data_IF_931302042969
#
_entry.id   IF_931302042969
#
_cell.length_a   1.000
_cell.length_b   1.000
_cell.length_c   1.000
_cell.angle_alpha   90.00
_cell.angle_beta   90.00
_cell.angle_gamma   90.00
#
_symmetry.space_group_name_H-M   'P 1'
#
loop_
_entity.id
_entity.type
_entity.pdbx_description
1 polymer ?
#
# COMPACT_ATOMS: atom_id res chain seq x y z
N UNK A 1 52.44 -21.13 10.40
CA UNK A 1 52.44 -19.34 10.90
C UNK A 1 51.70 -18.58 11.87
N UNK A 2 52.04 -18.31 12.81
CA UNK A 2 51.16 -17.87 13.80
C UNK A 2 51.37 -16.47 13.60
N UNK A 3 50.05 -15.69 13.83
CA UNK A 3 50.03 -14.44 14.14
C UNK A 3 48.87 -13.74 14.72
N UNK A 4 48.20 -13.70 15.44
CA UNK A 4 47.41 -13.18 16.54
C UNK A 4 46.46 -11.91 16.28
N UNK A 5 44.90 -12.04 17.33
CA UNK A 5 44.30 -11.92 17.47
C UNK A 5 44.87 -9.63 18.15
N UNK A 6 43.50 -9.03 18.02
CA UNK A 6 43.20 -8.18 18.90
C UNK A 6 41.74 -7.93 18.94
N UNK A 7 41.32 -7.65 20.11
CA UNK A 7 39.94 -7.72 20.85
C UNK A 7 40.31 -6.20 21.56
N UNK A 8 38.52 -5.60 21.92
CA UNK A 8 38.53 -4.89 22.74
C UNK A 8 38.23 -3.20 21.96
N UNK A 9 37.42 -2.38 22.34
CA UNK A 9 37.11 -1.48 23.79
C UNK A 9 35.25 -1.28 23.88
N UNK A 10 34.40 -1.77 24.63
CA UNK A 10 34.20 -1.25 26.00
C UNK A 10 33.39 0.35 25.58
N UNK A 11 32.05 0.69 26.52
CA UNK A 11 31.93 1.83 26.87
C UNK A 11 30.39 2.14 26.32
N UNK A 12 29.19 2.69 27.17
CA UNK A 12 29.07 2.66 28.14
C UNK A 12 27.47 3.08 28.76
N UNK A 13 27.39 2.16 29.63
CA UNK A 13 26.46 2.41 30.18
C UNK A 13 25.37 3.73 30.82
N UNK A 14 24.29 3.70 30.54
CA UNK A 14 23.49 4.96 31.33
C UNK A 14 21.81 4.10 31.79
N UNK A 15 22.21 4.48 33.05
CA UNK A 15 21.27 4.12 34.17
C UNK A 15 19.97 4.71 33.90
N UNK A 16 18.56 4.73 34.01
CA UNK A 16 17.43 5.71 34.00
C UNK A 16 16.59 4.69 34.96
N UNK A 17 16.74 5.12 36.23
CA UNK A 17 15.75 4.37 37.29
C UNK A 17 14.48 5.07 36.92
N UNK A 18 13.11 3.79 36.98
CA UNK A 18 12.01 4.48 36.81
C UNK A 18 11.25 4.05 37.97
N UNK A 19 10.97 4.68 38.92
CA UNK A 19 10.39 3.79 40.16
C UNK A 19 9.28 3.90 40.11
N UNK A 20 8.69 2.91 40.93
CA UNK A 20 7.30 2.26 41.13
C UNK A 20 5.98 3.08 41.71
N UNK A 21 4.92 2.44 41.15
CA UNK A 21 3.66 2.80 42.10
C UNK A 21 3.12 1.54 41.33
N UNK A 22 3.04 0.25 41.77
CA UNK A 22 2.18 -1.13 42.37
C UNK A 22 1.08 -0.61 43.14
N UNK A 23 0.20 0.22 43.12
CA UNK A 23 -0.63 -0.05 43.97
C UNK A 23 -1.96 -0.72 43.95
N UNK A 24 -1.99 -2.12 44.23
CA UNK A 24 -2.99 -2.88 44.81
C UNK A 24 -3.83 -2.30 45.49
N UNK A 25 -5.33 -2.27 44.45
CA UNK A 25 -6.90 -1.67 45.33
C UNK A 25 -7.22 -3.08 44.87
N UNK A 26 -7.91 -3.50 46.32
CA UNK A 26 -9.16 -4.95 46.44
C UNK A 26 -10.03 -3.62 47.02
N UNK A 27 -10.95 -3.55 46.99
CA UNK A 27 -12.83 -3.17 47.96
C UNK A 27 -13.37 -3.02 46.89
N UNK A 28 -14.65 -3.85 47.03
CA UNK A 28 -16.41 -3.71 47.02
C UNK A 28 -16.49 -2.48 46.76
N UNK A 29 -17.83 -2.54 46.06
CA UNK A 29 -18.86 -1.80 46.42
C UNK A 29 -19.28 -0.32 46.16
N UNK A 30 -20.71 0.10 45.41
CA UNK A 30 -21.18 0.91 45.38
C UNK A 30 -21.16 2.20 44.19
N UNK A 31 -22.12 1.71 43.52
CA UNK A 31 -22.54 2.98 42.46
C UNK A 31 -22.57 4.50 43.00
N UNK A 32 -22.49 5.41 42.07
CA UNK A 32 -22.90 6.49 41.98
C UNK A 32 -23.02 7.05 40.32
N UNK A 33 -24.42 7.31 40.14
CA UNK A 33 -24.33 8.08 38.75
C UNK A 33 -23.60 9.37 38.64
N UNK A 34 -22.98 9.59 38.06
CA UNK A 34 -22.39 11.27 37.80
C UNK A 34 -22.14 11.40 36.37
N UNK A 35 -23.39 11.73 35.23
CA UNK A 35 -23.09 12.11 33.85
C UNK A 35 -22.01 12.86 33.62
N UNK A 36 -21.10 12.48 33.52
CA UNK A 36 -20.04 13.23 32.54
C UNK A 36 -20.14 13.20 31.11
N UNK A 37 -20.66 14.40 30.34
CA UNK A 37 -21.05 14.81 28.65
C UNK A 37 -19.23 14.82 28.52
N UNK A 38 -19.05 13.65 27.99
CA UNK A 38 -17.78 13.95 26.94
C UNK A 38 -18.73 14.57 26.22
N UNK A 39 -17.94 15.62 25.89
CA UNK A 39 -18.47 16.36 24.49
C UNK A 39 -17.26 15.80 23.79
N UNK A 40 -18.04 14.92 22.31
CA UNK A 40 -17.10 14.50 21.28
C UNK A 40 -17.06 15.72 20.58
N UNK A 41 -15.61 15.92 20.29
CA UNK A 41 -15.42 16.67 19.17
C UNK A 41 -15.68 16.61 17.85
N UNK A 42 -16.76 16.22 17.85
CA UNK A 42 -16.88 16.22 15.94
C UNK A 42 -16.15 16.99 16.03
N UNK A 43 -15.06 17.51 15.00
CA UNK A 43 -14.62 17.98 13.36
C UNK A 43 -15.56 17.81 12.98
N UNK A 44 -16.93 18.36 12.64
CA UNK A 44 -17.87 18.37 11.64
C UNK A 44 -17.43 19.52 10.78
N UNK A 45 -16.54 19.32 9.75
CA UNK A 45 -15.92 20.46 9.01
C UNK A 45 -17.58 20.61 8.19
N UNK A 46 -18.06 21.25 8.50
CA UNK A 46 -19.59 21.44 7.76
C UNK A 46 -19.06 21.39 6.18
N UNK A 47 -18.86 20.85 5.65
CA UNK A 47 -19.30 20.97 3.96
C UNK A 47 -20.33 21.76 3.27
N UNK A 48 -19.47 22.69 2.78
CA UNK A 48 -20.81 23.32 2.48
C UNK A 48 -21.43 22.96 1.32
N UNK A 49 -22.56 22.97 0.71
CA UNK A 49 -23.40 22.21 -0.26
C UNK A 49 -22.60 22.80 -1.49
N UNK A 50 -22.13 23.61 -1.83
CA UNK A 50 -21.51 24.10 -3.19
C UNK A 50 -19.98 23.59 -3.29
N UNK A 51 -19.65 23.07 -1.98
CA UNK A 51 -18.05 22.24 -2.49
C UNK A 51 -17.90 21.11 -2.85
N UNK A 52 -19.66 20.52 -2.75
CA UNK A 52 -19.50 19.08 -3.14
C UNK A 52 -19.91 18.58 -4.44
N UNK A 53 -20.30 19.92 -5.20
CA UNK A 53 -20.57 20.24 -6.60
C UNK A 53 -19.64 20.60 -7.75
N UNK A 54 -18.79 20.85 -6.73
CA UNK A 54 -17.35 21.32 -7.50
C UNK A 54 -16.84 20.03 -8.42
N UNK A 55 -16.48 20.23 -9.41
CA UNK A 55 -15.70 18.72 -10.19
C UNK A 55 -14.16 18.38 -9.03
N UNK A 56 -13.84 16.68 -9.36
CA UNK A 56 -12.67 16.81 -9.01
C UNK A 56 -11.61 17.19 -10.10
N UNK A 57 -10.13 17.09 -9.83
CA UNK A 57 -9.58 17.51 -10.71
C UNK A 57 -8.31 16.65 -10.44
N UNK A 58 -7.08 16.71 -11.24
CA UNK A 58 -6.14 16.03 -10.79
C UNK A 58 -5.28 16.74 -10.15
N UNK A 59 -5.35 17.99 -9.72
CA UNK A 59 -4.71 18.87 -8.69
C UNK A 59 -5.23 18.69 -7.24
N UNK A 60 -6.58 18.09 -6.99
CA UNK A 60 -7.11 17.69 -5.82
C UNK A 60 -6.75 16.19 -5.40
N UNK A 61 -5.27 16.09 -5.95
CA UNK A 61 -4.85 14.41 -5.70
C UNK A 61 -3.77 14.55 -5.86
N UNK A 62 -2.51 13.81 -4.90
CA UNK A 62 -1.56 13.56 -4.93
C UNK A 62 -1.25 11.78 -5.26
N UNK A 63 -0.68 11.63 -6.24
CA UNK A 63 -0.13 10.01 -6.27
C UNK A 63 1.62 9.99 -6.20
N UNK A 64 1.96 9.06 -5.22
CA UNK A 64 3.64 9.32 -5.26
C UNK A 64 4.12 7.64 -5.34
N UNK A 65 5.15 7.35 -5.63
CA UNK A 65 5.55 5.71 -5.44
C UNK A 65 6.94 6.46 -5.44
N UNK A 66 7.51 5.60 -4.40
CA UNK A 66 8.93 5.49 -3.86
C UNK A 66 9.75 3.97 -3.80
N UNK A 67 10.49 4.22 -4.31
CA UNK A 67 11.58 3.00 -4.00
C UNK A 67 11.80 2.96 -2.56
N UNK A 68 11.32 1.96 -2.00
CA UNK A 68 12.29 1.73 -0.31
C UNK A 68 13.10 0.97 -0.85
N UNK A 69 13.91 0.07 -1.42
CA UNK A 69 14.40 -1.12 -1.09
C UNK A 69 14.70 -1.85 -2.55
N UNK A 70 15.81 -1.86 -2.98
CA UNK A 70 16.63 -2.39 -4.40
C UNK A 70 16.47 -4.39 -4.06
N UNK A 71 16.42 -4.43 -4.93
CA UNK A 71 16.93 -6.36 -5.51
C UNK A 71 17.72 -6.44 -4.53
N UNK A 72 17.74 -7.29 -3.39
CA UNK A 72 19.17 -7.86 -3.07
C UNK A 72 19.24 -9.84 -3.01
N UNK A 73 19.93 -10.37 -2.26
CA UNK A 73 19.97 -11.65 -2.01
C UNK A 73 19.25 -12.06 -1.70
N UNK A 74 18.54 -11.65 -0.42
CA UNK A 74 17.90 -11.86 0.77
C UNK A 74 16.53 -11.16 0.42
N UNK A 75 16.01 -10.40 -0.24
CA UNK A 75 14.63 -9.96 -0.79
C UNK A 75 14.51 -9.41 -1.90
N UNK A 76 13.40 -9.21 -2.29
CA UNK A 76 12.90 -8.52 -3.26
C UNK A 76 12.77 -7.16 -3.17
N UNK A 77 12.92 -6.30 -4.37
CA UNK A 77 13.05 -4.91 -4.23
C UNK A 77 11.17 -4.54 -3.39
N UNK A 78 11.43 -3.25 -3.20
CA UNK A 78 10.20 -2.88 -2.43
C UNK A 78 9.95 -1.77 -2.82
N UNK A 79 8.56 -1.33 -2.92
CA UNK A 79 7.89 -0.04 -3.05
C UNK A 79 7.02 0.42 -2.23
N UNK A 80 6.74 2.31 -2.23
CA UNK A 80 5.56 2.36 -1.10
C UNK A 80 4.71 3.27 -2.31
N UNK A 81 3.35 2.63 -2.50
CA UNK A 81 2.34 3.84 -3.11
C UNK A 81 1.86 4.02 -2.38
N UNK A 82 1.28 5.69 -2.41
CA UNK A 82 0.65 6.66 -1.62
C UNK A 82 -0.21 7.58 -2.63
N UNK A 83 -1.57 7.74 -2.21
CA UNK A 83 -2.23 8.42 -2.14
C UNK A 83 -2.83 10.00 -1.54
N UNK A 84 -3.15 11.01 -1.82
CA UNK A 84 -2.98 11.99 -0.54
C UNK A 84 -4.61 12.47 -1.15
N UNK A 85 -5.47 13.10 -0.33
CA UNK A 85 -6.50 14.03 -0.56
C UNK A 85 -5.97 15.62 -0.89
N UNK A 86 -5.27 16.20 -1.53
CA UNK A 86 -5.05 17.59 -1.46
C UNK A 86 -6.10 18.39 -1.88
N UNK A 87 -7.82 17.96 -1.72
CA UNK A 87 -8.43 19.06 -2.05
C UNK A 87 -8.85 19.44 -1.05
N UNK A 88 -9.94 20.19 -0.82
CA UNK A 88 -10.45 21.24 0.30
C UNK A 88 -11.74 20.34 0.82
N UNK A 89 -11.75 19.46 0.04
CA UNK A 89 -13.10 18.51 1.04
C UNK A 89 -12.34 17.02 1.36
N UNK A 90 -13.39 16.31 1.74
CA UNK A 90 -13.06 14.07 1.91
C UNK A 90 -13.49 14.17 0.75
N UNK A 91 -12.44 12.99 0.33
CA UNK A 91 -12.73 11.94 -0.74
C UNK A 91 -13.15 11.19 -0.97
N UNK A 92 -13.58 9.90 -0.69
CA UNK A 92 -13.86 8.71 -0.97
C UNK A 92 -13.43 7.92 -2.51
N UNK A 93 -12.31 6.93 -2.27
CA UNK A 93 -11.70 6.10 -3.30
C UNK A 93 -12.47 4.80 -2.55
N UNK A 94 -13.13 4.07 -4.34
CA UNK A 94 -13.08 2.93 -4.15
C UNK A 94 -12.58 2.22 -5.17
N UNK A 95 -11.85 0.60 -4.60
CA UNK A 95 -11.55 -0.01 -5.31
C UNK A 95 -11.63 -1.72 -5.12
N UNK A 96 -10.57 -2.39 -5.42
CA UNK A 96 -10.08 -3.46 -4.97
C UNK A 96 -9.57 -3.90 -3.27
N UNK A 97 -9.26 -5.41 -2.99
CA UNK A 97 -8.89 -5.36 -1.67
C UNK A 97 -7.57 -4.76 -1.14
N UNK A 98 -6.62 -3.91 -1.96
CA UNK A 98 -5.78 -2.83 -1.08
C UNK A 98 -5.75 -1.85 -2.30
N UNK A 99 -6.28 -0.65 -0.87
CA UNK A 99 -6.05 1.03 -2.42
C UNK A 99 -4.74 1.27 -1.89
N UNK A 100 -4.56 2.46 -2.51
CA UNK A 100 -4.66 3.14 -3.74
C UNK A 100 -4.82 2.42 -4.90
N UNK A 101 -3.98 1.01 -4.81
CA UNK A 101 -3.59 0.26 -6.03
C UNK A 101 -3.83 -0.85 -5.80
N UNK A 102 -4.26 -1.47 -6.68
CA UNK A 102 -5.20 -3.14 -6.68
C UNK A 102 -4.00 -3.86 -7.65
N UNK A 103 -4.11 -3.04 -8.57
CA UNK A 103 -3.18 -3.76 -9.53
C UNK A 103 -2.22 -4.13 -9.94
N UNK A 104 -1.77 -5.88 -9.65
CA UNK A 104 -1.08 -6.60 -9.02
C UNK A 104 -0.25 -6.72 -10.30
N UNK A 105 -0.48 -6.67 -11.84
CA UNK A 105 0.51 -7.19 -12.72
C UNK A 105 1.26 -5.80 -13.27
N UNK A 106 2.05 -5.71 -13.64
CA UNK A 106 3.05 -4.94 -14.55
C UNK A 106 3.55 -5.38 -16.12
N UNK A 107 2.94 -4.57 -17.11
CA UNK A 107 3.85 -5.27 -18.55
C UNK A 107 4.48 -4.41 -18.95
N UNK A 108 5.00 -5.40 -19.70
CA UNK A 108 6.81 -4.83 -20.40
C UNK A 108 6.22 -4.02 -21.55
N UNK A 109 6.78 -2.44 -21.67
CA UNK A 109 6.30 -1.64 -23.62
C UNK A 109 6.06 -2.41 -24.14
N UNK A 110 7.34 -3.18 -24.63
CA UNK A 110 8.08 -3.84 -25.64
C UNK A 110 8.28 -5.35 -26.17
N UNK A 111 7.32 -5.97 -25.13
CA UNK A 111 7.37 -7.50 -24.90
C UNK A 111 6.16 -8.42 -24.44
N UNK A 112 5.97 -9.33 -24.33
CA UNK A 112 5.13 -10.14 -24.00
C UNK A 112 5.39 -10.81 -22.09
N UNK A 113 5.98 -10.37 -21.55
CA UNK A 113 6.34 -10.33 -20.02
C UNK A 113 5.88 -9.42 -19.23
N UNK A 114 5.75 -9.96 -18.17
CA UNK A 114 5.13 -9.35 -16.55
C UNK A 114 5.88 -9.00 -15.75
N UNK A 115 5.94 -8.33 -14.83
CA UNK A 115 6.03 -8.33 -13.26
C UNK A 115 4.86 -8.30 -12.28
N UNK A 116 5.14 -9.04 -11.53
CA UNK A 116 4.03 -8.70 -10.46
C UNK A 116 4.26 -7.91 -9.32
N UNK A 117 3.48 -6.95 -9.02
CA UNK A 117 3.45 -6.14 -7.59
C UNK A 117 2.28 -6.95 -6.14
N UNK A 118 3.50 -7.56 -5.50
CA UNK A 118 2.72 -8.00 -4.34
C UNK A 118 2.63 -7.08 -3.11
N UNK A 119 1.34 -7.13 -2.61
CA UNK A 119 1.15 -5.91 -1.53
C UNK A 119 1.66 -6.85 0.06
N UNK A 120 1.89 -6.29 0.93
CA UNK A 120 2.31 -6.62 2.03
C UNK A 120 1.21 -7.03 2.59
N UNK A 121 0.21 -6.56 2.74
CA UNK A 121 -1.22 -7.48 2.92
C UNK A 121 -1.73 -8.06 2.16
N UNK A 122 -1.89 -9.12 1.89
CA UNK A 122 -2.06 -10.18 1.05
C UNK A 122 -2.68 -11.22 1.29
N UNK A 123 -3.25 -10.86 2.43
CA UNK A 123 -3.88 -12.06 3.32
C UNK A 123 -5.54 -12.59 2.25
N UNK A 124 -5.95 -11.45 1.18
CA UNK A 124 -6.96 -11.61 0.78
C UNK A 124 -6.63 -12.49 -0.57
N UNK A 125 -4.87 -12.60 -1.07
CA UNK A 125 -4.89 -13.67 -2.33
C UNK A 125 -4.90 -14.96 -1.79
N UNK A 126 -5.32 -15.80 -2.43
CA UNK A 126 -5.07 -17.40 -2.28
C UNK A 126 -4.42 -17.85 -3.33
N UNK A 127 -3.09 -18.40 -3.00
CA UNK A 127 -2.15 -19.03 -4.30
C UNK A 127 -2.85 -20.83 -4.44
N UNK A 128 -3.42 -20.86 -5.62
CA UNK A 128 -3.57 -21.77 -6.31
C UNK A 128 -2.45 -22.15 -7.67
N UNK A 129 -2.47 -23.57 -7.87
CA UNK A 129 -1.84 -24.07 -8.89
C UNK A 129 -3.02 -24.19 -10.43
N UNK A 130 -2.44 -24.63 -11.51
CA UNK A 130 -2.88 -24.24 -12.77
C UNK A 130 -4.49 -25.26 -12.86
N UNK A 131 -4.44 -25.78 -12.08
CA UNK A 131 -5.64 -27.15 -11.94
C UNK A 131 -6.51 -26.39 -11.43
N UNK A 132 -6.11 -24.85 -9.98
CA UNK A 132 -7.15 -23.71 -9.40
C UNK A 132 -6.94 -25.12 -7.83
N UNK A 133 -6.18 -26.41 -7.64
CA UNK A 133 -6.26 -25.92 -6.16
C UNK A 133 -4.96 -25.30 -5.50
N UNK A 134 -5.66 -25.11 -4.17
CA UNK A 134 -4.91 -24.02 -3.23
C UNK A 134 -3.68 -24.73 -2.68
N UNK A 135 -2.39 -23.97 -3.07
CA UNK A 135 -1.14 -24.26 -2.52
C UNK A 135 -1.05 -23.90 -1.08
N UNK A 136 -0.08 -24.07 -0.71
CA UNK A 136 0.37 -23.80 1.22
C UNK A 136 1.72 -23.25 0.75
N UNK A 137 1.37 -22.20 -0.22
CA UNK A 137 3.46 -21.83 -0.32
C UNK A 137 2.67 -20.32 0.37
N UNK A 138 4.19 -19.45 0.89
CA UNK A 138 4.20 -18.17 0.61
C UNK A 138 3.80 -17.31 -0.46
N UNK A 139 3.09 -16.15 -0.67
CA UNK A 139 2.32 -15.23 -1.95
C UNK A 139 4.61 -14.51 -2.24
N UNK A 140 4.77 -13.93 -1.40
CA UNK A 140 6.53 -13.73 -1.78
C UNK A 140 7.22 -14.11 -0.84
N UNK A 141 8.19 -15.25 -2.70
CA UNK A 141 9.02 -16.65 -1.63
C UNK A 141 10.00 -16.07 -0.76
N UNK A 142 10.44 -16.89 0.24
CA UNK A 142 11.33 -16.83 1.30
C UNK A 142 12.45 -16.83 0.83
N UNK A 143 13.13 -17.09 -0.52
CA UNK A 143 14.72 -17.04 -1.16
C UNK A 143 14.10 -17.14 -2.70
N UNK A 144 15.84 -16.87 -3.30
CA UNK A 144 15.40 -16.42 -4.91
C UNK A 144 15.01 -18.32 -5.04
N UNK A 145 14.36 -18.44 -6.12
CA UNK A 145 14.78 -19.24 -6.77
C UNK A 145 15.48 -19.36 -8.34
N UNK A 146 16.20 -19.75 -8.72
CA UNK A 146 17.88 -19.40 -9.86
C UNK A 146 17.91 -18.35 -9.88
N UNK A 147 18.05 -17.86 -8.77
CA UNK A 147 18.49 -16.29 -8.29
C UNK A 147 17.36 -15.30 -9.08
N UNK A 148 17.05 -15.72 -8.80
CA UNK A 148 15.51 -14.86 -8.80
C UNK A 148 14.26 -14.85 -7.95
N UNK A 149 13.78 -13.77 -7.87
CA UNK A 149 12.39 -13.34 -6.93
C UNK A 149 10.95 -13.65 -7.59
N UNK A 150 10.81 -15.00 -8.17
CA UNK A 150 9.74 -15.40 -8.84
C UNK A 150 8.39 -16.26 -7.89
N UNK A 151 7.39 -15.32 -8.57
CA UNK A 151 6.08 -16.52 -7.90
C UNK A 151 6.01 -17.84 -8.20
N UNK A 152 5.64 -18.14 -7.48
CA UNK A 152 5.58 -20.07 -7.21
C UNK A 152 4.34 -20.55 -7.66
N UNK A 153 3.33 -19.75 -7.98
CA UNK A 153 1.79 -20.14 -8.27
C UNK A 153 1.59 -19.73 -9.41
N UNK A 154 0.06 -19.81 -9.88
CA UNK A 154 -0.95 -19.74 -10.99
C UNK A 154 -1.97 -18.76 -11.01
N UNK A 155 -2.47 -18.47 -9.45
CA UNK A 155 -3.93 -18.55 -9.61
C UNK A 155 -3.72 -17.05 -8.49
N UNK A 156 -4.86 -16.44 -8.69
CA UNK A 156 -5.61 -14.88 -8.30
C UNK A 156 -6.29 -14.84 -7.50
N UNK A 157 -6.93 -14.33 -6.88
CA UNK A 157 -7.79 -13.69 -5.97
C UNK A 157 -9.71 -14.39 -5.26
N UNK A 158 -8.76 -14.24 -4.02
CA UNK A 158 -9.99 -14.61 -3.21
C UNK A 158 -11.34 -13.77 -3.12
N UNK A 159 -12.03 -13.55 -3.81
CA UNK A 159 -13.54 -12.65 -3.69
C UNK A 159 -13.19 -11.19 -3.83
N UNK A 160 -13.10 -10.65 -5.12
CA UNK A 160 -13.59 -8.98 -4.85
C UNK A 160 -13.90 -8.39 -3.55
N UNK A 161 -13.46 -8.04 -2.28
CA UNK A 161 -14.33 -7.24 -1.40
C UNK A 161 -14.33 -5.61 -1.97
N UNK A 162 -14.96 -4.98 -2.12
CA UNK A 162 -14.74 -3.63 -2.67
C UNK A 162 -14.79 -3.14 -1.37
N UNK A 163 -13.15 -2.52 -1.34
CA UNK A 163 -13.10 -1.34 -0.23
C UNK A 163 -13.36 -0.24 -0.45
N UNK A 164 -13.64 0.44 0.57
CA UNK A 164 -13.95 1.70 0.42
C UNK A 164 -13.21 3.11 1.71
N UNK A 165 -12.16 3.76 0.84
CA UNK A 165 -11.47 4.47 1.89
C UNK A 165 -12.17 5.85 1.70
N UNK A 166 -12.31 6.63 2.52
CA UNK A 166 -12.92 8.19 3.07
C UNK A 166 -11.19 8.91 3.57
N UNK A 167 -10.90 9.74 2.70
CA UNK A 167 -9.87 10.29 2.73
C UNK A 167 -10.31 12.02 3.25
N UNK A 168 -10.00 12.76 4.41
CA UNK A 168 -9.96 13.73 4.85
C UNK A 168 -8.91 14.88 3.86
N UNK A 169 -9.42 16.34 3.97
CA UNK A 169 -8.06 17.06 3.48
C UNK A 169 -6.44 16.62 4.03
N UNK A 170 -5.83 16.45 2.91
CA UNK A 170 -4.69 16.36 3.83
C UNK A 170 -4.24 14.88 3.94
N UNK A 171 -5.07 14.12 3.97
CA UNK A 171 -5.04 12.30 4.50
C UNK A 171 -4.59 11.96 3.50
N UNK A 172 -3.62 10.85 3.94
CA UNK A 172 -3.34 9.59 3.07
C UNK A 172 -3.13 8.53 3.26
N UNK A 173 -3.69 7.21 1.96
CA UNK A 173 -3.21 5.93 2.28
C UNK A 173 -2.28 5.55 1.61
N UNK A 174 -1.51 4.39 2.02
CA UNK A 174 -0.55 3.96 1.33
C UNK A 174 0.06 2.65 1.93
N UNK A 175 0.50 2.32 0.88
CA UNK A 175 0.69 0.44 1.00
C UNK A 175 2.33 -0.17 0.32
N UNK A 176 2.79 -0.60 1.24
CA UNK A 176 4.39 -1.36 0.88
C UNK A 176 3.96 -2.71 -0.35
N UNK A 177 4.56 -3.20 -1.46
CA UNK A 177 4.66 -3.83 -2.53
C UNK A 177 6.12 -4.45 -2.24
N UNK A 178 6.10 -6.31 -2.70
CA UNK A 178 7.01 -5.79 -3.40
C UNK A 178 7.42 -6.70 -5.06
N UNK A 179 8.66 -6.35 -5.66
CA UNK A 179 8.45 -6.79 -7.14
C UNK A 179 9.01 -8.04 -7.71
N UNK A 180 8.28 -8.90 -8.29
CA UNK A 180 8.21 -10.08 -8.18
C UNK A 180 8.17 -10.66 -10.16
N UNK A 181 9.25 -11.56 -10.53
CA UNK A 181 8.92 -12.01 -11.48
C UNK A 181 7.70 -12.77 -11.73
N UNK A 182 7.31 -12.36 -12.95
CA UNK A 182 6.09 -13.81 -13.26
C UNK A 182 6.00 -14.95 -13.98
N UNK A 183 7.44 -15.54 -14.44
CA UNK A 183 8.19 -16.66 -15.07
C UNK A 183 8.13 -17.24 -16.10
N UNK A 184 7.53 -16.07 -16.44
CA UNK A 184 7.08 -16.46 -18.31
C UNK A 184 8.57 -17.03 -19.03
N UNK A 185 9.85 -16.15 -19.05
CA UNK A 185 10.80 -16.64 -19.54
C UNK A 185 11.96 -16.40 -19.44
N UNK A 186 12.87 -15.14 -18.42
CA UNK A 186 13.93 -14.91 -17.90
C UNK A 186 13.68 -14.00 -16.52
N UNK A 187 14.82 -14.45 -15.88
CA UNK A 187 14.89 -13.67 -14.32
C UNK A 187 14.62 -11.95 -14.48
N UNK A 188 13.47 -11.28 -14.14
CA UNK A 188 13.19 -10.46 -14.09
C UNK A 188 14.21 -9.26 -15.42
N UNK A 189 13.51 -9.55 -16.62
CA UNK A 189 14.15 -9.05 -17.65
C UNK A 189 14.13 -7.46 -17.71
N UNK A 190 15.44 -6.83 -17.87
CA UNK A 190 15.56 -5.42 -18.15
C UNK A 190 14.43 -4.63 -19.05
N UNK A 191 13.99 -3.45 -18.57
CA UNK A 191 13.27 -2.88 -19.56
C UNK A 191 12.37 -1.51 -18.44
N UNK A 192 11.35 -0.93 -19.43
CA UNK A 192 10.16 -0.47 -18.43
C UNK A 192 9.08 -1.51 -18.68
N UNK A 193 8.54 -1.26 -17.18
CA UNK A 193 7.04 -1.70 -16.98
C UNK A 193 5.61 -0.93 -16.84
N UNK A 194 4.62 -0.75 -17.01
CA UNK A 194 3.91 -0.01 -16.88
C UNK A 194 2.62 -0.22 -15.89
N UNK A 195 2.79 0.02 -14.88
CA UNK A 195 1.44 -0.51 -14.26
C UNK A 195 0.52 0.99 -13.85
N UNK A 196 -0.83 0.23 -14.00
CA UNK A 196 -1.62 1.18 -14.31
C UNK A 196 -3.29 0.97 -13.88
N UNK A 197 -4.34 1.88 -13.16
CA UNK A 197 -5.28 1.09 -12.86
C UNK A 197 -6.29 2.60 -12.71
N UNK A 198 -7.82 2.20 -12.60
CA UNK A 198 -9.11 3.33 -13.05
C UNK A 198 -9.44 3.01 -11.47
N UNK A 199 -9.76 3.52 -10.44
CA UNK A 199 -10.77 4.02 -9.67
C UNK A 199 -11.68 4.90 -9.20
N UNK A 200 -13.11 4.18 -9.04
CA UNK A 200 -14.20 5.18 -8.96
C UNK A 200 -13.71 6.41 -7.66
N UNK A 201 -13.82 7.42 -7.76
CA UNK A 201 -13.61 8.68 -6.59
C UNK A 201 -14.73 9.29 -6.53
N UNK A 202 -15.37 9.76 -5.57
CA UNK A 202 -16.70 10.54 -5.11
C UNK A 202 -16.11 12.05 -4.02
N UNK A 203 -16.45 12.85 -4.47
CA UNK A 203 -16.50 14.20 -2.93
C UNK A 203 -17.21 13.81 -2.34
N UNK A 204 -16.99 14.20 -1.05
CA UNK A 204 -17.91 13.95 0.49
C UNK A 204 -17.67 12.10 0.80
N UNK A 205 -18.72 12.21 1.86
CA UNK A 205 -18.89 10.56 2.35
C UNK A 205 -19.49 9.98 0.80
N UNK A 206 -19.65 8.71 1.13
CA UNK A 206 -19.84 7.36 0.56
C UNK A 206 -21.49 7.59 0.65
N UNK A 207 -22.14 8.03 1.23
CA UNK A 207 -23.62 8.01 1.66
C UNK A 207 -24.19 8.93 1.01
N UNK A 208 -23.62 9.85 0.72
CA UNK A 208 -23.89 11.55 -0.38
C UNK A 208 -24.26 11.56 -1.80
N UNK A 209 -25.24 11.22 -2.26
CA UNK A 209 -25.57 11.70 -3.67
C UNK A 209 -24.62 12.60 -5.00
N UNK A 210 -22.84 12.84 -4.73
CA UNK A 210 -22.39 13.64 -5.29
C UNK A 210 -22.03 13.29 -6.78
N UNK A 211 -21.27 13.75 -7.83
CA UNK A 211 -20.25 13.71 -8.93
C UNK A 211 -19.76 12.57 -8.62
N UNK A 212 -20.04 11.32 -9.77
CA UNK A 212 -19.12 10.06 -9.69
C UNK A 212 -17.64 10.29 -10.37
N UNK A 213 -16.83 10.33 -9.93
CA UNK A 213 -15.64 10.10 -11.17
C UNK A 213 -15.34 9.16 -11.46
N UNK A 214 -13.71 8.85 -12.09
CA UNK A 214 -12.60 7.84 -11.93
C UNK A 214 -11.32 8.19 -11.99
N UNK A 215 -10.40 7.78 -11.30
CA UNK A 215 -9.19 8.74 -11.69
C UNK A 215 -8.42 7.27 -11.93
N UNK A 216 -7.20 7.47 -12.69
CA UNK A 216 -6.48 6.72 -12.94
C UNK A 216 -5.25 7.12 -12.31
N UNK A 217 -4.79 5.88 -12.00
CA UNK A 217 -3.33 6.34 -11.30
C UNK A 217 -2.51 5.18 -11.85
N UNK A 218 -1.26 5.79 -11.99
CA UNK A 218 0.02 4.80 -13.09
C UNK A 218 1.14 5.23 -12.81
N UNK A 219 1.77 4.40 -12.87
CA UNK A 219 3.88 4.36 -13.02
C UNK A 219 4.47 3.40 -14.01
N UNK A 220 5.78 3.88 -13.94
CA UNK A 220 6.60 2.84 -14.98
C UNK A 220 7.49 2.56 -14.18
N UNK A 221 7.93 1.43 -13.61
CA UNK A 221 9.17 0.65 -13.08
C UNK A 221 10.42 0.51 -14.07
N UNK A 222 11.35 0.91 -14.23
CA UNK A 222 12.44 0.73 -15.08
C UNK A 222 13.29 -0.30 -14.21
N UNK A 223 13.62 -1.78 -15.17
CA UNK A 223 14.72 -2.12 -14.24
C UNK A 223 16.14 -2.36 -15.44
N UNK A 224 17.14 -1.77 -14.76
CA UNK A 224 18.18 -1.80 -15.85
C UNK A 224 19.33 -3.42 -15.75
N UNK A 225 20.24 -2.75 -16.29
CA UNK A 225 21.11 -4.20 -16.54
C UNK A 225 21.84 -4.86 -15.55
N UNK A 226 22.04 -3.55 -14.14
CA UNK A 226 22.09 -3.96 -12.49
C UNK A 226 20.99 -4.60 -11.81
N UNK A 227 19.91 -4.74 -12.16
CA UNK A 227 18.71 -4.62 -11.89
C UNK A 227 18.54 -4.26 -10.38
N UNK A 228 18.98 -2.89 -11.05
CA UNK A 228 18.41 -1.61 -9.80
C UNK A 228 17.19 -1.26 -10.75
N UNK A 229 15.74 -1.11 -9.87
CA UNK A 229 14.58 -0.08 -10.02
C UNK A 229 14.69 1.07 -9.74
N UNK A 230 14.25 2.26 -10.53
CA UNK A 230 13.75 3.42 -10.69
C UNK A 230 12.31 3.73 -10.54
N UNK A 231 11.67 4.40 -11.25
CA UNK A 231 9.66 4.68 -11.19
C UNK A 231 10.04 5.79 -11.23
N UNK A 232 8.65 5.87 -12.43
CA UNK A 232 8.55 7.82 -12.92
C UNK A 232 6.98 7.62 -12.65
N UNK A 233 6.10 8.20 -11.84
CA UNK A 233 4.61 8.38 -11.73
C UNK A 233 4.39 9.51 -12.90
N UNK A 234 3.20 8.79 -12.91
CA UNK A 234 2.35 9.28 -14.15
C UNK A 234 1.48 10.16 -13.02
N UNK A 235 1.05 11.56 -14.16
CA UNK A 235 0.27 12.57 -13.42
C UNK A 235 -1.09 11.79 -13.39
N UNK A 236 -1.68 11.52 -12.51
CA UNK A 236 -3.04 11.26 -11.77
C UNK A 236 -4.19 11.81 -13.49
N UNK A 237 -5.23 11.10 -13.94
CA UNK A 237 -5.96 11.40 -14.71
C UNK A 237 -7.27 11.83 -14.03
N UNK A 238 -8.41 12.70 -13.93
CA UNK A 238 -9.51 12.39 -13.45
C UNK A 238 -10.69 12.90 -14.51
N UNK A 239 -11.65 11.52 -14.72
CA UNK A 239 -12.96 11.59 -15.46
C UNK A 239 -13.60 12.09 -14.85
N UNK A 240 -15.22 12.52 -15.43
CA UNK A 240 -16.42 12.91 -14.67
C UNK A 240 -16.94 11.38 -15.19
N UNK A 241 -17.64 10.52 -14.37
CA UNK A 241 -18.12 9.37 -15.40
C UNK A 241 -19.46 9.84 -15.55
N UNK A 242 -19.93 9.60 -17.40
CA UNK A 242 -20.97 9.82 -17.99
C UNK A 242 -21.79 8.55 -17.84
N UNK A 243 -22.74 8.64 -17.33
CA UNK A 243 -24.00 7.81 -17.55
C UNK A 243 -24.62 7.10 -18.97
#
# INVERSE_FOLDING_TARGET
>A
MQRRTALQAIGTAMFGAIAGCASQRQSSGEQPSSTESQRLNTDDSSETADSLSRPITSDDIAFDVTVLQQFTNDSPAQFEVRFTNDSDTRLTLFGGPVLPFTGLEGVHQNRDVALLLMPEDNSWITPTDGNSEVRDVPLVPPSRTDSCWTVEYEGMLRKQTMLVDELRTGESISHTYSLLDWGNESCLPTGSYAFSEGHPLQRGESSVEAGKFEVTLGFEAELDTERRVSVTVQDPTVRKHTH
#
